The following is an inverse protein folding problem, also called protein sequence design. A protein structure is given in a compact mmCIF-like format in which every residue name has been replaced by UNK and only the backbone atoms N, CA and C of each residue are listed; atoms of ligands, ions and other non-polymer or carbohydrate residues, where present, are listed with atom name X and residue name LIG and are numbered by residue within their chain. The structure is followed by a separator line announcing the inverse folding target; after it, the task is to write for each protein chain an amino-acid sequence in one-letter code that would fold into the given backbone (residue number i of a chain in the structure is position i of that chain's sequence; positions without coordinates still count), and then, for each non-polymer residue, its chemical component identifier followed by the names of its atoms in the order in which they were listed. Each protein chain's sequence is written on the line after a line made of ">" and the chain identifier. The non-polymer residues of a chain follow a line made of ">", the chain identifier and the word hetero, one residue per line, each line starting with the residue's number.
data_IF_441714901742
#
_entry.id   IF_441714901742
#
_cell.length_a   1.000
_cell.length_b   1.000
_cell.length_c   1.000
_cell.angle_alpha   90.00
_cell.angle_beta   90.00
_cell.angle_gamma   90.00
#
_symmetry.space_group_name_H-M   'P 1'
#
loop_
_entity.id
_entity.type
_entity.pdbx_description
1 polymer ?
#
# COMPACT_ATOMS: atom_id res chain seq x y z
N UNK A 1 8.41 6.87 32.21
CA UNK A 1 8.90 6.16 30.43
C UNK A 1 9.06 7.23 29.83
N UNK A 2 10.15 8.00 29.39
CA UNK A 2 9.86 8.88 28.44
C UNK A 2 9.87 8.79 26.99
N UNK A 3 9.01 9.06 27.29
CA UNK A 3 8.41 9.10 25.46
C UNK A 3 9.32 9.44 24.58
N UNK A 4 9.51 8.49 23.83
CA UNK A 4 10.03 8.82 22.13
C UNK A 4 10.32 9.46 21.32
N UNK A 5 10.61 10.90 20.93
CA UNK A 5 10.22 11.86 20.50
C UNK A 5 9.88 11.59 18.81
N UNK A 6 9.65 10.90 18.63
CA UNK A 6 8.93 10.06 17.08
C UNK A 6 7.95 10.94 16.62
N UNK A 7 7.70 11.22 16.00
CA UNK A 7 6.47 12.18 15.12
C UNK A 7 6.21 11.12 13.82
N UNK A 8 5.35 10.91 13.79
CA UNK A 8 4.40 10.43 12.89
C UNK A 8 4.23 11.42 11.55
N UNK A 9 4.08 11.95 10.15
CA UNK A 9 3.60 12.64 9.42
C UNK A 9 3.31 11.72 8.32
N UNK A 10 1.89 11.90 8.20
CA UNK A 10 1.10 11.48 6.83
C UNK A 10 1.45 12.42 5.63
N UNK A 11 1.41 11.75 4.49
CA UNK A 11 1.10 12.41 3.30
C UNK A 11 0.18 11.26 2.58
N UNK A 12 -0.78 12.17 1.60
CA UNK A 12 -1.10 11.62 0.36
C UNK A 12 -0.04 11.34 -1.05
N UNK A 13 -0.62 10.27 -2.08
CA UNK A 13 -0.24 10.17 -2.85
C UNK A 13 0.21 11.35 -3.67
N UNK A 14 -0.33 11.68 -4.18
CA UNK A 14 -0.51 13.33 -4.99
C UNK A 14 0.56 13.87 -4.42
N UNK A 15 0.90 14.45 -2.97
CA UNK A 15 2.20 15.09 -2.34
C UNK A 15 3.26 14.42 -2.41
N UNK A 16 2.96 13.19 -2.35
CA UNK A 16 4.62 12.59 -2.54
C UNK A 16 5.30 12.58 -4.05
N UNK A 17 4.43 13.26 -5.43
CA UNK A 17 4.79 13.62 -6.33
C UNK A 17 5.42 14.63 -6.23
N UNK A 18 5.12 15.94 -5.46
CA UNK A 18 5.78 17.28 -5.78
C UNK A 18 7.62 16.77 -5.84
N UNK A 19 7.59 17.35 -6.64
CA UNK A 19 9.53 17.74 -6.73
C UNK A 19 10.01 18.52 -5.56
N UNK A 20 10.99 17.75 -4.94
CA UNK A 20 11.47 18.03 -3.72
C UNK A 20 11.25 17.91 -2.36
N UNK A 21 10.39 16.79 -2.77
CA UNK A 21 9.52 16.19 -0.98
C UNK A 21 10.90 15.70 -0.28
N UNK A 22 11.93 14.67 -0.34
CA UNK A 22 12.98 14.43 0.26
C UNK A 22 13.97 15.25 0.72
N UNK A 23 13.98 16.66 -0.01
CA UNK A 23 14.84 17.86 0.76
C UNK A 23 14.37 18.33 1.46
N UNK A 24 12.69 18.71 1.45
CA UNK A 24 11.89 19.12 2.32
C UNK A 24 11.79 18.79 3.78
N UNK A 25 11.73 16.96 3.38
CA UNK A 25 11.57 16.51 4.96
C UNK A 25 13.19 16.27 5.68
N UNK A 26 14.18 15.92 5.00
CA UNK A 26 15.51 16.01 5.73
C UNK A 26 15.73 17.16 5.85
N UNK A 27 15.35 18.85 5.45
CA UNK A 27 15.61 19.81 6.40
C UNK A 27 14.53 19.86 7.58
N UNK A 28 13.65 19.58 7.43
CA UNK A 28 12.89 19.60 8.86
C UNK A 28 13.07 18.65 9.76
N UNK A 29 13.23 17.59 9.38
CA UNK A 29 13.23 16.47 10.22
C UNK A 29 14.44 15.44 10.11
N UNK A 30 14.83 14.84 11.31
CA UNK A 30 15.55 13.40 11.08
C UNK A 30 14.75 12.23 10.46
N UNK A 31 14.96 11.77 9.37
CA UNK A 31 13.69 11.06 9.15
C UNK A 31 14.48 9.53 9.32
N UNK A 32 13.53 8.99 9.94
CA UNK A 32 14.11 7.08 10.17
C UNK A 32 13.85 6.16 9.21
N UNK A 33 12.42 6.45 8.97
CA UNK A 33 11.87 5.83 7.36
C UNK A 33 11.10 6.13 7.01
N UNK A 34 10.27 6.07 5.67
CA UNK A 34 9.46 6.16 5.04
C UNK A 34 8.32 4.80 4.92
N UNK A 35 7.37 5.00 5.14
CA UNK A 35 6.09 3.40 5.51
C UNK A 35 5.45 4.25 4.02
N UNK A 36 4.78 3.35 3.09
CA UNK A 36 3.51 3.30 1.97
C UNK A 36 3.55 1.78 1.22
N UNK A 37 2.64 2.02 0.77
CA UNK A 37 2.19 1.12 -0.07
C UNK A 37 2.89 1.21 -2.11
N UNK A 38 3.71 2.47 -1.99
CA UNK A 38 4.36 3.01 -3.08
C UNK A 38 5.80 3.10 -2.85
N UNK A 39 6.74 3.22 -2.99
CA UNK A 39 8.24 3.72 -3.36
C UNK A 39 8.42 4.82 -3.88
N UNK A 40 8.41 6.40 -3.44
CA UNK A 40 8.16 7.48 -3.98
C UNK A 40 9.63 8.06 -4.83
N UNK A 41 10.18 6.90 -4.78
CA UNK A 41 11.89 6.67 -5.33
C UNK A 41 13.00 7.66 -4.72
N UNK A 42 12.65 7.65 -3.13
CA UNK A 42 13.50 8.50 -2.29
C UNK A 42 14.68 8.18 -2.44
N UNK A 43 15.46 9.21 -3.00
CA UNK A 43 17.22 8.82 -2.73
C UNK A 43 17.95 7.95 -1.49
N UNK A 44 17.31 8.62 -0.78
CA UNK A 44 18.37 8.84 0.68
C UNK A 44 17.77 8.46 1.72
N UNK A 45 16.49 8.33 2.08
CA UNK A 45 15.57 7.97 2.89
C UNK A 45 15.08 6.27 2.40
N UNK A 46 14.90 5.31 4.12
CA UNK A 46 14.79 4.25 3.71
C UNK A 46 13.25 3.92 3.42
N UNK A 47 12.71 3.16 2.48
CA UNK A 47 11.82 2.86 2.55
C UNK A 47 11.23 1.61 2.41
N UNK A 48 10.33 1.87 3.60
CA UNK A 48 9.76 -0.05 4.22
C UNK A 48 8.16 -0.20 3.33
N UNK A 49 7.96 -0.87 2.84
CA UNK A 49 6.86 -1.52 1.91
C UNK A 49 5.59 -1.84 3.18
N UNK A 50 3.96 -1.71 2.83
CA UNK A 50 2.93 -1.67 4.12
C UNK A 50 3.34 -3.35 4.38
N UNK A 51 2.85 -4.14 3.14
CA UNK A 51 3.41 -5.59 3.09
C UNK A 51 4.56 -6.32 3.92
N UNK A 52 5.55 -5.33 3.93
CA UNK A 52 6.93 -6.02 4.37
C UNK A 52 6.33 -5.65 6.45
N UNK A 53 6.21 -4.40 6.62
CA UNK A 53 5.83 -4.65 8.10
C UNK A 53 4.54 -5.80 8.31
N UNK A 54 4.04 -5.77 7.75
CA UNK A 54 2.83 -6.74 8.05
C UNK A 54 3.05 -8.19 7.70
N UNK A 55 4.25 -8.52 7.15
CA UNK A 55 4.71 -9.89 6.61
C UNK A 55 5.83 -9.84 7.53
N UNK A 56 6.10 -8.71 8.71
CA UNK A 56 7.20 -8.86 9.41
C UNK A 56 8.38 -9.31 8.80
N UNK A 57 8.92 -8.91 7.90
CA UNK A 57 10.28 -8.81 7.03
C UNK A 57 10.78 -7.64 7.03
N UNK A 58 10.62 -6.07 7.47
CA UNK A 58 11.19 -5.38 7.88
C UNK A 58 11.44 -5.06 9.83
N UNK A 59 10.58 -5.99 10.02
CA UNK A 59 10.49 -5.42 11.75
C UNK A 59 12.36 -5.63 12.71
N UNK A 60 12.91 -6.15 11.67
CA UNK A 60 14.48 -6.48 11.89
C UNK A 60 15.59 -4.97 12.00
N UNK A 61 14.60 -4.03 10.80
CA UNK A 61 15.22 -2.52 10.47
C UNK A 61 14.87 -2.13 11.92
N UNK A 62 13.54 -1.84 11.73
CA UNK A 62 12.98 -1.37 12.63
C UNK A 62 13.48 -1.78 14.61
N UNK A 63 13.63 -2.47 14.64
CA UNK A 63 14.42 -3.29 16.01
C UNK A 63 16.05 -2.67 15.57
N UNK A 64 16.90 -2.87 14.63
CA UNK A 64 17.83 -2.60 14.77
C UNK A 64 18.24 -1.03 14.57
N UNK A 65 17.04 -0.35 14.35
CA UNK A 65 17.44 1.54 14.09
C UNK A 65 16.75 1.48 15.46
N UNK A 66 15.96 0.90 16.50
CA UNK A 66 15.53 1.17 18.53
C UNK A 66 16.48 0.53 19.15
N UNK A 67 17.41 -0.38 18.64
CA UNK A 67 17.59 -0.68 19.76
C UNK A 67 19.15 -0.20 20.98
N UNK A 68 19.65 0.78 20.20
CA UNK A 68 20.19 1.70 21.05
C UNK A 68 19.80 2.84 21.75
N UNK A 69 18.16 2.77 21.49
CA UNK A 69 17.40 3.55 21.36
C UNK A 69 16.44 3.99 23.02
N UNK A 70 16.06 2.57 22.75
CA UNK A 70 15.36 1.80 24.44
C UNK A 70 15.74 0.56 24.83
N UNK A 71 14.75 0.57 25.94
CA UNK A 71 15.00 -0.52 26.78
C UNK A 71 14.54 -1.64 25.44
N UNK A 72 15.43 -3.13 26.34
CA UNK A 72 14.70 -4.63 25.64
C UNK A 72 13.37 -4.92 25.71
N UNK A 73 12.71 -4.18 27.44
CA UNK A 73 11.69 -4.47 27.29
C UNK A 73 10.68 -4.06 26.45
N UNK A 74 10.94 -2.63 26.60
CA UNK A 74 10.24 -1.31 25.37
C UNK A 74 10.27 -2.08 24.00
N UNK A 75 11.00 -2.68 23.28
CA UNK A 75 11.42 -3.46 22.00
C UNK A 75 10.66 -4.61 22.16
N UNK A 76 10.71 -5.24 22.89
CA UNK A 76 9.97 -6.59 23.46
C UNK A 76 8.06 -6.38 23.17
N UNK A 77 7.83 -4.90 23.69
CA UNK A 77 6.66 -4.72 24.17
C UNK A 77 6.57 -3.79 22.78
N UNK A 78 6.99 -3.06 21.92
CA UNK A 78 7.01 -2.69 20.38
C UNK A 78 6.74 -3.64 18.97
N UNK A 79 7.64 -4.98 19.37
CA UNK A 79 7.50 -6.28 18.53
C UNK A 79 6.17 -6.68 18.65
N UNK A 80 5.76 -6.70 19.80
CA UNK A 80 3.98 -7.42 20.20
C UNK A 80 2.85 -6.65 19.91
N UNK A 81 2.91 -5.09 20.02
CA UNK A 81 2.41 -4.07 19.42
C UNK A 81 2.02 -4.26 17.72
N UNK A 82 3.59 -4.21 17.44
CA UNK A 82 3.48 -4.48 15.64
C UNK A 82 2.80 -5.16 15.30
N UNK A 83 3.36 -6.85 15.46
CA UNK A 83 2.61 -8.19 15.20
C UNK A 83 1.01 -8.12 15.10
N UNK A 84 0.68 -7.59 16.46
CA UNK A 84 -1.02 -7.04 16.82
C UNK A 84 -1.33 -6.22 15.96
N UNK A 85 -0.69 -5.55 15.41
CA UNK A 85 -1.75 -4.17 14.73
C UNK A 85 -1.41 -4.39 13.42
N UNK A 86 -0.33 -4.80 12.97
CA UNK A 86 -0.55 -5.06 11.35
C UNK A 86 -0.51 -6.54 10.81
N UNK A 87 -1.63 -7.32 11.78
CA UNK A 87 -2.19 -8.64 11.22
C UNK A 87 -3.30 -8.50 10.29
N UNK A 88 -2.84 -9.01 9.27
CA UNK A 88 -4.30 -8.42 7.98
C UNK A 88 -5.84 -8.66 9.07
N UNK A 89 -5.79 -9.82 9.53
CA UNK A 89 -7.10 -9.70 10.23
C UNK A 89 -7.14 -8.07 11.26
N UNK A 90 -6.14 -7.91 11.70
CA UNK A 90 -6.56 -6.50 12.52
C UNK A 90 -6.85 -5.13 11.82
N UNK A 91 -6.12 -5.48 10.14
CA UNK A 91 -6.40 -4.03 9.22
C UNK A 91 -8.01 -4.78 8.85
N UNK A 92 -8.12 -5.52 8.19
CA UNK A 92 -9.37 -5.33 7.91
C UNK A 92 -10.67 -5.43 9.23
N UNK A 93 -10.20 -5.70 10.49
CA UNK A 93 -11.63 -5.35 11.48
C UNK A 93 -11.50 -4.08 11.92
N UNK A 94 -10.25 -3.02 11.53
CA UNK A 94 -10.80 -1.67 11.37
C UNK A 94 -11.38 -1.05 10.76
N UNK A 95 -11.84 -1.70 9.52
CA UNK A 95 -12.93 -1.05 8.98
C UNK A 95 -13.98 -1.07 9.61
N UNK A 96 -14.92 -0.10 9.54
CA UNK A 96 -16.13 0.46 10.15
C UNK A 96 -17.36 0.43 9.84
N UNK A 97 -17.47 0.22 8.56
CA UNK A 97 -18.44 0.73 8.20
C UNK A 97 -18.92 -0.69 6.97
N UNK A 98 -18.45 -1.32 6.62
CA UNK A 98 -18.14 -2.56 5.60
C UNK A 98 -18.22 -3.54 5.93
N UNK A 99 -18.39 -4.78 6.35
CA UNK A 99 -18.42 -6.33 6.71
C UNK A 99 -17.16 -6.88 6.11
N UNK A 100 -15.70 -6.92 6.98
CA UNK A 100 -14.59 -7.20 6.48
C UNK A 100 -14.43 -8.83 5.73
N UNK A 101 -15.26 -9.91 6.44
CA UNK A 101 -15.09 -11.11 5.35
C UNK A 101 -15.30 -10.83 4.01
N UNK A 102 -16.71 -10.32 4.33
CA UNK A 102 -17.76 -10.28 2.62
C UNK A 102 -16.52 -8.96 1.75
N UNK A 103 -16.25 -8.07 2.04
CA UNK A 103 -15.72 -7.09 1.24
C UNK A 103 -14.39 -7.90 0.81
N UNK A 104 -13.61 -8.54 2.12
CA UNK A 104 -12.32 -9.49 1.23
C UNK A 104 -12.57 -10.57 0.57
N UNK A 105 -13.32 -11.41 0.65
CA UNK A 105 -13.68 -12.72 -0.22
C UNK A 105 -14.44 -11.68 -2.00
N UNK A 106 -14.90 -10.80 -1.72
CA UNK A 106 -15.36 -10.10 -3.25
C UNK A 106 -14.09 -9.41 -4.15
N UNK A 107 -12.91 -8.77 -3.32
CA UNK A 107 -12.05 -8.39 -3.39
C UNK A 107 -11.03 -9.39 -3.91
N UNK A 108 -11.18 -10.59 -3.58
CA UNK A 108 -10.17 -11.87 -3.84
C UNK A 108 -10.98 -12.44 -5.03
N UNK A 109 -12.21 -12.08 -5.43
CA UNK A 109 -12.70 -12.80 -6.53
C UNK A 109 -11.88 -11.66 -7.84
N UNK A 110 -12.21 -10.46 -7.42
CA UNK A 110 -11.86 -9.70 -8.38
C UNK A 110 -10.35 -9.35 -8.59
N UNK A 111 -9.47 -9.63 -7.55
CA UNK A 111 -7.99 -9.58 -7.86
C UNK A 111 -7.50 -11.40 -8.92
N UNK A 112 -8.34 -12.25 -8.70
CA UNK A 112 -8.20 -13.37 -9.21
C UNK A 112 -8.66 -13.20 -10.74
N UNK A 113 -9.65 -12.58 -11.08
CA UNK A 113 -9.93 -12.52 -12.62
C UNK A 113 -9.15 -11.47 -13.01
N UNK A 114 -8.47 -10.49 -12.19
CA UNK A 114 -7.60 -9.25 -12.80
C UNK A 114 -6.53 -10.04 -13.09
N UNK A 115 -6.22 -11.00 -12.63
CA UNK A 115 -4.75 -11.79 -12.81
C UNK A 115 -5.05 -12.75 -14.08
N UNK A 116 -6.46 -13.64 -14.35
CA UNK A 116 -6.88 -13.84 -15.35
C UNK A 116 -7.05 -13.13 -16.68
N UNK A 117 -7.26 -12.14 -16.58
CA UNK A 117 -7.24 -10.64 -17.72
C UNK A 117 -6.09 -10.32 -18.16
N UNK A 118 -5.16 -10.53 -16.89
CA UNK A 118 -3.71 -9.84 -17.51
C UNK A 118 -3.22 -10.83 -17.99
N UNK A 119 -3.45 -12.47 -17.65
CA UNK A 119 -2.72 -13.71 -18.27
C UNK A 119 -1.33 -13.55 -17.37
N UNK A 120 -1.58 -13.42 -15.88
CA UNK A 120 -0.33 -13.32 -14.98
C UNK A 120 -0.42 -13.65 -13.85
N UNK A 121 0.46 -14.00 -12.51
CA UNK A 121 0.04 -14.67 -11.89
C UNK A 121 0.69 -13.29 -10.35
N UNK A 122 0.50 -12.87 -9.10
CA UNK A 122 1.29 -12.10 -8.76
C UNK A 122 1.39 -12.65 -7.25
N UNK A 123 2.67 -12.56 -7.05
CA UNK A 123 3.22 -12.78 -5.65
C UNK A 123 2.13 -12.75 -4.75
N UNK A 124 2.41 -13.46 -3.80
CA UNK A 124 2.06 -13.30 -2.65
C UNK A 124 1.73 -11.71 -2.02
N UNK A 125 2.62 -11.90 -2.03
CA UNK A 125 3.26 -10.30 -1.57
C UNK A 125 2.06 -8.87 -2.26
N UNK A 126 2.26 -9.11 -3.64
CA UNK A 126 1.81 -8.08 -4.60
C UNK A 126 0.05 -8.44 -4.47
N UNK A 127 -0.60 -9.66 -3.65
CA UNK A 127 -1.85 -9.97 -3.56
C UNK A 127 -1.93 -9.10 -2.83
N UNK A 128 -1.37 -9.36 -1.31
CA UNK A 128 -1.37 -8.75 0.01
C UNK A 128 -1.92 -7.49 -0.38
N UNK A 129 -0.81 -6.81 -0.36
CA UNK A 129 -0.98 -4.88 -0.58
C UNK A 129 -2.15 -4.82 -1.47
N UNK A 130 -2.79 -5.21 -2.46
CA UNK A 130 -3.65 -5.04 -3.08
C UNK A 130 -5.23 -5.50 -2.69
N UNK A 131 -5.26 -6.29 -1.82
CA UNK A 131 -6.05 -6.41 -0.70
C UNK A 131 -6.90 -5.48 0.24
N UNK A 132 -4.97 -4.67 1.01
CA UNK A 132 -5.16 -3.86 1.90
C UNK A 132 -5.31 -2.85 1.33
N UNK A 133 -5.13 -2.68 -0.02
CA UNK A 133 -5.37 -1.21 -0.75
C UNK A 133 -6.88 -1.07 -1.06
N UNK A 134 -6.97 -1.80 -1.76
CA UNK A 134 -8.63 -2.22 -2.20
C UNK A 134 -9.89 -1.95 -1.01
N UNK A 135 -9.15 -3.13 -0.31
CA UNK A 135 -10.18 -2.59 0.85
C UNK A 135 -10.55 -1.61 1.98
N UNK A 136 -9.61 -1.20 2.11
CA UNK A 136 -9.44 0.47 2.25
C UNK A 136 -10.10 1.23 1.28
N UNK A 137 -9.84 1.31 0.09
CA UNK A 137 -10.23 2.03 -0.39
C UNK A 137 -11.76 1.99 -0.92
N UNK A 138 -12.31 1.04 -0.52
CA UNK A 138 -13.97 0.40 -1.06
C UNK A 138 -14.57 1.78 0.72
N UNK A 139 -13.93 1.51 1.46
CA UNK A 139 -14.18 1.86 3.05
C UNK A 139 -14.17 3.60 2.42
N UNK A 140 -13.57 3.70 1.89
CA UNK A 140 -13.28 5.33 1.78
C UNK A 140 -14.30 6.21 0.76
N UNK A 141 -14.13 5.15 -0.15
CA UNK A 141 -15.33 5.27 -1.24
C UNK A 141 -16.78 5.36 -0.75
N UNK A 142 -17.30 4.51 0.40
CA UNK A 142 -18.91 4.04 0.93
C UNK A 142 -18.43 5.42 1.62
N UNK A 143 -17.99 5.56 2.09
CA UNK A 143 -17.90 6.05 3.45
C UNK A 143 -17.94 8.14 3.00
N UNK A 144 -17.36 7.90 1.67
CA UNK A 144 -16.77 9.22 0.95
C UNK A 144 -15.95 10.38 1.52
N UNK A 145 -15.26 9.71 2.80
CA UNK A 145 -14.27 10.48 3.38
C UNK A 145 -12.50 9.97 2.59
N UNK A 146 -11.91 11.32 2.50
CA UNK A 146 -10.69 11.77 2.00
C UNK A 146 -11.22 11.73 0.15
N UNK A 147 -12.06 11.44 -0.39
CA UNK A 147 -12.17 11.92 -1.84
C UNK A 147 -12.23 13.43 -2.28
N UNK A 148 -11.09 13.89 -2.48
CA UNK A 148 -11.20 15.11 -3.01
C UNK A 148 -11.37 14.99 -4.58
N UNK A 149 -11.69 15.83 -5.56
CA UNK A 149 -12.10 15.91 -6.44
C UNK A 149 -11.23 15.58 -7.61
N UNK A 150 -10.75 14.49 -8.22
CA UNK A 150 -10.24 13.35 -8.87
C UNK A 150 -10.63 14.14 -10.49
N UNK A 151 -9.74 14.53 -11.16
CA UNK A 151 -10.01 15.53 -11.94
C UNK A 151 -9.52 14.94 -13.29
N UNK A 152 -8.96 13.47 -13.14
CA UNK A 152 -8.34 12.88 -14.29
C UNK A 152 -9.33 12.70 -15.42
N UNK A 153 -9.10 12.94 -17.04
CA UNK A 153 -10.31 12.10 -18.07
C UNK A 153 -9.38 10.84 -18.71
N UNK A 154 -10.08 10.28 -18.93
CA UNK A 154 -9.16 8.75 -19.44
C UNK A 154 -8.49 9.36 -20.79
N UNK A 155 -9.41 10.52 -21.67
CA UNK A 155 -9.15 10.72 -22.68
C UNK A 155 -7.23 11.64 -22.72
N UNK A 156 -6.62 11.76 -21.23
CA UNK A 156 -5.65 12.10 -21.36
C UNK A 156 -4.67 10.90 -20.68
N UNK A 157 -4.98 9.92 -21.08
CA UNK A 157 -3.91 9.02 -20.78
C UNK A 157 -3.83 8.29 -22.26
N UNK A 158 -2.82 7.62 -21.92
CA UNK A 158 -1.67 6.39 -22.98
C UNK A 158 -3.13 5.22 -23.33
N UNK A 159 -2.74 4.54 -24.33
CA UNK A 159 -3.34 3.03 -25.08
C UNK A 159 -3.25 2.24 -23.88
N UNK A 160 -2.15 2.41 -23.45
CA UNK A 160 -1.55 0.80 -22.80
C UNK A 160 -2.67 1.08 -20.87
N UNK A 161 -2.61 2.05 -20.66
CA UNK A 161 -3.16 2.62 -19.43
C UNK A 161 -4.76 2.41 -19.52
N UNK A 162 -5.21 3.10 -20.75
CA UNK A 162 -6.65 2.81 -20.90
C UNK A 162 -6.62 1.40 -21.04
N UNK A 163 -6.38 0.27 -21.65
CA UNK A 163 -6.34 -0.98 -21.75
C UNK A 163 -6.54 -2.02 -20.46
N UNK A 164 -5.44 -1.35 -19.51
CA UNK A 164 -5.25 -1.68 -18.39
C UNK A 164 -6.56 -1.34 -17.27
N UNK A 165 -6.88 -0.36 -17.76
CA UNK A 165 -8.27 0.59 -16.90
C UNK A 165 -9.79 0.13 -16.97
N UNK A 166 -9.58 -0.69 -18.19
CA UNK A 166 -10.74 -1.46 -18.91
C UNK A 166 -11.00 -2.70 -18.55
N UNK A 167 -9.59 -3.47 -18.04
CA UNK A 167 -9.53 -4.43 -17.32
C UNK A 167 -9.88 -4.52 -15.78
N UNK A 168 -9.07 -3.64 -15.04
CA UNK A 168 -9.37 -3.25 -13.57
C UNK A 168 -11.07 -3.01 -13.65
N UNK A 169 -11.95 -2.28 -14.45
CA UNK A 169 -13.00 -1.68 -14.92
C UNK A 169 -13.86 -3.29 -14.33
N UNK A 170 -13.65 -4.16 -15.95
CA UNK A 170 -14.15 -5.48 -15.38
C UNK A 170 -14.12 -6.22 -14.71
N UNK A 171 -13.13 -6.42 -13.78
CA UNK A 171 -12.40 -7.34 -12.89
C UNK A 171 -13.46 -7.29 -11.77
N UNK A 172 -13.25 -5.61 -11.16
CA UNK A 172 -13.97 -5.11 -10.03
C UNK A 172 -15.53 -4.41 -10.70
N UNK A 173 -16.11 -5.17 -11.57
CA UNK A 173 -17.36 -4.51 -11.94
C UNK A 173 -18.24 -4.80 -11.09
N UNK A 174 -17.96 -6.63 -10.08
CA UNK A 174 -18.92 -6.87 -8.91
C UNK A 174 -19.18 -6.12 -7.80
N UNK A 175 -17.74 -6.05 -7.44
CA UNK A 175 -17.42 -5.27 -6.32
C UNK A 175 -17.92 -3.87 -6.34
N UNK A 176 -17.86 -3.30 -7.45
CA UNK A 176 -18.12 -1.50 -7.50
C UNK A 176 -19.81 -1.42 -7.64
N UNK A 177 -20.69 -2.60 -8.58
CA UNK A 177 -21.68 -2.92 -8.56
C UNK A 177 -22.72 -3.01 -6.75
N UNK A 178 -21.77 -4.04 -6.08
CA UNK A 178 -22.52 -4.51 -4.90
C UNK A 178 -22.48 -3.40 -4.05
N UNK A 179 -21.65 -2.48 -3.60
CA UNK A 179 -21.16 -1.15 -2.80
C UNK A 179 -21.81 -0.30 -3.30
N UNK A 180 -21.79 0.47 -4.66
CA UNK A 180 -22.24 1.33 -5.48
C UNK A 180 -21.70 2.44 -5.27
N UNK A 181 -20.34 2.09 -5.70
CA UNK A 181 -19.31 3.11 -5.95
C UNK A 181 -18.52 2.60 -6.95
N UNK A 182 -17.97 4.09 -7.34
CA UNK A 182 -16.80 3.62 -9.03
C UNK A 182 -15.76 4.10 -8.42
N UNK A 183 -14.26 2.81 -8.94
CA UNK A 183 -13.76 3.23 -8.16
C UNK A 183 -12.37 4.17 -9.50
N UNK A 184 -12.20 5.52 -8.95
CA UNK A 184 -11.34 6.22 -9.73
C UNK A 184 -10.42 5.86 -10.41
N UNK A 185 -10.12 6.87 -11.59
CA UNK A 185 -9.15 6.79 -12.75
C UNK A 185 -7.79 6.52 -11.99
N UNK A 186 -7.26 7.73 -10.80
CA UNK A 186 -6.74 7.84 -10.23
C UNK A 186 -5.97 6.69 -9.31
N UNK A 187 -6.89 6.09 -8.96
CA UNK A 187 -6.60 4.45 -7.99
C UNK A 187 -6.99 3.65 -9.14
N UNK A 188 -6.86 3.68 -10.40
CA UNK A 188 -6.36 2.39 -11.08
C UNK A 188 -5.19 3.16 -11.64
N UNK A 189 -4.81 4.14 -11.55
CA UNK A 189 -3.64 4.35 -11.99
C UNK A 189 -2.43 3.94 -10.41
N UNK A 190 -3.00 3.88 -10.02
CA UNK A 190 -2.04 3.78 -8.62
C UNK A 190 -2.15 2.50 -8.58
N UNK A 191 -3.20 1.61 -8.96
CA UNK A 191 -2.98 0.15 -9.03
C UNK A 191 -2.07 -0.40 -10.04
N UNK A 192 -2.28 0.25 -11.31
CA UNK A 192 -1.16 0.23 -12.27
C UNK A 192 0.26 -0.04 -11.97
N UNK A 193 0.42 0.88 -11.51
CA UNK A 193 1.83 1.34 -11.00
C UNK A 193 2.43 0.43 -9.82
N UNK A 194 1.61 0.32 -8.71
CA UNK A 194 1.87 -0.59 -7.88
C UNK A 194 2.17 -2.02 -8.65
N UNK A 195 1.39 -2.99 -9.60
CA UNK A 195 1.64 -4.09 -9.94
C UNK A 195 2.81 -4.14 -10.52
N UNK A 196 3.05 -2.64 -11.42
CA UNK A 196 4.28 -3.04 -12.33
C UNK A 196 5.63 -2.75 -11.24
N UNK A 197 5.21 -2.17 -10.11
CA UNK A 197 6.41 -1.91 -9.37
C UNK A 197 7.15 -3.66 -8.78
N UNK A 198 5.88 -3.89 -8.39
CA UNK A 198 6.37 -5.78 -7.54
C UNK A 198 6.36 -6.58 -8.89
N UNK A 199 5.93 -6.63 -10.21
CA UNK A 199 6.64 -7.60 -11.06
C UNK A 199 8.11 -7.53 -11.22
N UNK A 200 8.47 -6.29 -11.14
CA UNK A 200 9.96 -5.72 -11.33
C UNK A 200 10.72 -6.47 -10.19
N UNK A 201 10.50 -5.64 -8.76
CA UNK A 201 11.19 -6.11 -7.43
C UNK A 201 11.32 -7.99 -7.86
N UNK A 202 10.31 -8.69 -8.06
CA UNK A 202 10.40 -9.64 -8.24
C UNK A 202 11.50 -11.03 -9.46
N UNK A 203 11.71 -10.07 -10.65
CA UNK A 203 12.85 -10.34 -11.34
C UNK A 203 14.42 -10.43 -10.55
N UNK A 204 14.35 -8.75 -9.75
CA UNK A 204 15.69 -8.35 -9.18
C UNK A 204 16.27 -9.35 -7.84
N UNK A 205 14.80 -10.06 -7.61
CA UNK A 205 15.25 -11.04 -6.25
C UNK A 205 15.69 -13.08 -6.92
N UNK A 206 15.39 -12.93 -8.16
CA UNK A 206 16.22 -14.30 -8.83
C UNK A 206 16.93 -13.81 -9.23
N UNK A 207 17.42 -13.02 -9.99
CA UNK A 207 18.85 -13.01 -10.36
C UNK A 207 19.93 -12.71 -9.47
N UNK A 208 19.47 -12.34 -8.29
CA UNK A 208 20.65 -12.02 -6.58
C UNK A 208 20.70 -13.71 -6.57
N UNK A 209 19.73 -14.90 -6.73
CA UNK A 209 20.30 -15.94 -6.26
C UNK A 209 20.87 -17.09 -6.65
N UNK A 210 21.52 -16.00 -8.22
CA UNK A 210 22.39 -17.44 -9.15
C UNK A 210 23.65 -16.62 -9.10
N UNK A 211 24.07 -16.08 -8.02
CA UNK A 211 25.81 -15.51 -7.82
C UNK A 211 25.59 -16.55 -6.55
#
# INVERSE_FOLDING_TARGET
>A
SEHLPVKVITYDYTSLLEVNLEEKLLKDYDVICVIGTLNPKLKNLHFIAIEELIMNSSLDFLTSYFADIISQEDMDSFQKKMLKNFSLTNIINNLTVLNPTQLLERVADAIDLLQQEMKTTFTNNTCFGLYVHICCLMERLVTREGIESYQKELSDCNEDFIKFYMTVKKSFKQVEKYYRVEIPIEEVEFINIYIQNMMVRSFDEYEGMEE
#
